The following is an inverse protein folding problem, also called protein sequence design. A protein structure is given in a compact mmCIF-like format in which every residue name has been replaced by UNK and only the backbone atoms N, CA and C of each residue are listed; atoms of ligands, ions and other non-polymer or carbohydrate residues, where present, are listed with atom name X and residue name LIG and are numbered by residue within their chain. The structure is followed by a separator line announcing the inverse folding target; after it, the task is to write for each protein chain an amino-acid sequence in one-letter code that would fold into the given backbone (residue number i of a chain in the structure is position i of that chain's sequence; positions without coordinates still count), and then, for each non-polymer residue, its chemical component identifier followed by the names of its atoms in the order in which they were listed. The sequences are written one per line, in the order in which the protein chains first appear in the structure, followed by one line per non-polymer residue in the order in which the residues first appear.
data_IF_909013757088
#
_entry.id   IF_909013757088
#
_cell.length_a   1.000
_cell.length_b   1.000
_cell.length_c   1.000
_cell.angle_alpha   90.00
_cell.angle_beta   90.00
_cell.angle_gamma   90.00
#
_symmetry.space_group_name_H-M   'P 1'
#
loop_
_entity.id
_entity.type
_entity.pdbx_description
1 polymer ?
#
# COMPACT_ATOMS: atom_id res chain seq x y z
N UNK A 1 6.29 27.59 -22.54
CA UNK A 1 6.69 26.82 -21.17
C UNK A 1 5.09 27.27 -20.05
N UNK A 2 4.13 26.46 -20.02
CA UNK A 2 3.17 27.30 -19.35
C UNK A 2 3.61 27.18 -17.60
N UNK A 3 4.06 26.34 -17.30
CA UNK A 3 4.62 26.12 -15.89
C UNK A 3 6.44 26.17 -15.56
N UNK A 4 6.51 26.94 -15.05
CA UNK A 4 8.29 27.18 -14.49
C UNK A 4 8.62 26.04 -13.81
N UNK A 5 10.17 25.90 -13.73
CA UNK A 5 11.04 24.45 -13.30
C UNK A 5 10.78 24.54 -11.86
N UNK A 6 10.41 25.65 -11.07
CA UNK A 6 10.57 25.59 -9.51
C UNK A 6 8.94 25.22 -9.43
N UNK A 7 7.98 25.80 -9.66
CA UNK A 7 6.82 25.37 -9.79
C UNK A 7 6.60 23.52 -9.97
N UNK A 8 6.80 23.49 -11.15
CA UNK A 8 7.37 22.57 -11.34
C UNK A 8 7.67 21.24 -9.91
N UNK A 9 8.79 21.56 -9.75
CA UNK A 9 9.48 20.99 -8.45
C UNK A 9 8.75 21.14 -7.25
N UNK A 10 8.09 22.07 -6.61
CA UNK A 10 7.25 22.23 -5.76
C UNK A 10 5.86 21.02 -5.97
N UNK A 11 5.76 20.97 -7.37
CA UNK A 11 4.19 20.26 -7.28
C UNK A 11 4.77 19.09 -7.68
N UNK A 12 5.72 18.34 -8.13
CA UNK A 12 6.62 17.44 -7.60
C UNK A 12 6.91 16.48 -6.43
N UNK A 13 7.80 17.48 -5.70
CA UNK A 13 7.52 17.42 -3.94
C UNK A 13 6.21 17.19 -3.51
N UNK A 14 5.31 17.79 -3.80
CA UNK A 14 4.20 17.59 -3.31
C UNK A 14 2.86 16.61 -3.25
N UNK A 15 3.36 15.85 -4.88
CA UNK A 15 3.27 14.34 -5.43
C UNK A 15 3.81 12.96 -4.68
N UNK A 16 5.08 13.86 -3.67
CA UNK A 16 6.00 12.42 -3.28
C UNK A 16 5.44 12.40 -1.89
N UNK A 17 5.37 13.60 -1.05
CA UNK A 17 4.89 13.75 -0.13
C UNK A 17 3.60 13.06 0.47
N UNK A 18 2.17 13.62 -0.36
CA UNK A 18 0.91 12.97 -0.47
C UNK A 18 1.09 11.74 -0.71
N UNK A 19 1.94 11.09 -1.84
CA UNK A 19 1.65 9.79 -1.75
C UNK A 19 2.32 9.10 -0.98
N UNK A 20 3.46 9.20 0.04
CA UNK A 20 3.56 9.03 1.22
C UNK A 20 2.72 9.00 2.32
N UNK A 21 2.37 10.32 1.85
CA UNK A 21 1.19 9.71 3.54
C UNK A 21 -0.20 9.32 3.35
N UNK A 22 -0.44 9.57 1.95
CA UNK A 22 -1.67 8.77 1.87
C UNK A 22 -2.16 7.27 1.68
N UNK A 23 -0.95 7.04 1.42
CA UNK A 23 -0.61 5.27 0.90
C UNK A 23 -0.19 4.54 1.47
N UNK A 24 -0.97 3.31 2.02
CA UNK A 24 -0.79 2.58 3.26
C UNK A 24 0.22 1.26 2.93
N UNK A 25 -0.08 0.90 1.44
CA UNK A 25 1.34 -0.32 1.05
C UNK A 25 2.80 0.72 1.24
N UNK A 26 2.52 2.08 0.43
CA UNK A 26 4.08 2.45 0.69
C UNK A 26 4.44 2.85 2.20
N UNK A 27 3.50 2.68 3.30
CA UNK A 27 3.92 3.08 4.54
C UNK A 27 4.75 1.60 5.04
N UNK A 28 3.52 0.70 4.25
CA UNK A 28 3.62 -0.57 5.53
C UNK A 28 4.41 -1.65 4.71
N UNK A 29 5.05 -1.83 3.41
CA UNK A 29 5.34 -2.90 2.80
C UNK A 29 6.71 -1.55 2.02
N UNK A 30 8.18 -2.36 2.04
CA UNK A 30 9.72 -2.40 1.97
C UNK A 30 9.29 -1.61 0.11
N UNK A 31 9.99 -0.81 -0.08
CA UNK A 31 9.95 -0.46 -1.67
C UNK A 31 11.33 0.18 -1.82
N UNK A 32 11.74 -0.27 -3.23
CA UNK A 32 13.05 0.39 -3.58
C UNK A 32 13.14 1.12 -5.19
N UNK A 33 14.16 2.37 -5.46
CA UNK A 33 13.86 2.66 -6.76
C UNK A 33 14.93 1.59 -7.60
N UNK A 34 14.49 0.96 -8.82
CA UNK A 34 15.41 0.61 -9.89
C UNK A 34 16.83 1.49 -10.23
N UNK A 35 16.26 2.71 -10.20
CA UNK A 35 17.21 3.47 -10.86
C UNK A 35 17.31 3.84 -12.02
N UNK A 36 16.60 3.14 -13.02
CA UNK A 36 15.87 3.41 -14.46
C UNK A 36 14.61 3.34 -14.66
N UNK A 37 14.36 4.74 -14.89
CA UNK A 37 13.20 4.76 -15.10
C UNK A 37 12.36 4.18 -16.64
N UNK A 38 13.19 4.00 -17.59
CA UNK A 38 13.31 3.19 -18.92
C UNK A 38 13.29 1.70 -18.41
N UNK A 39 13.11 1.05 -17.45
CA UNK A 39 13.44 -0.11 -16.78
C UNK A 39 11.67 -0.91 -16.88
N UNK A 40 11.39 -1.64 -18.21
CA UNK A 40 9.91 -2.58 -18.39
C UNK A 40 9.86 -3.86 -17.31
N UNK A 41 10.67 -4.18 -16.94
CA UNK A 41 10.73 -5.90 -15.89
C UNK A 41 11.85 -5.50 -14.75
N UNK A 42 11.51 -6.45 -13.64
CA UNK A 42 11.97 -6.69 -12.39
C UNK A 42 12.24 -8.26 -12.34
N UNK A 43 12.93 -8.89 -11.87
CA UNK A 43 13.02 -9.83 -10.74
C UNK A 43 12.21 -10.68 -10.24
N UNK A 44 10.91 -11.40 -10.24
CA UNK A 44 10.28 -11.58 -9.01
C UNK A 44 10.86 -11.91 -7.51
N UNK A 45 11.84 -12.31 -8.08
CA UNK A 45 13.00 -12.33 -6.16
C UNK A 45 12.31 -13.84 -5.77
N UNK A 46 11.62 -14.45 -5.92
CA UNK A 46 10.91 -15.72 -5.19
C UNK A 46 12.33 -16.92 -4.93
N UNK A 47 11.77 -16.68 -3.35
CA UNK A 47 12.68 -17.82 -2.35
C UNK A 47 12.19 -19.32 -3.20
N UNK A 48 13.55 -19.96 -3.28
CA UNK A 48 12.66 -21.35 -3.75
C UNK A 48 12.26 -21.66 -5.02
N UNK A 49 11.48 -20.37 -5.52
CA UNK A 49 10.82 -20.54 -6.82
C UNK A 49 11.40 -20.72 -8.23
N UNK A 50 10.58 -20.82 -9.20
CA UNK A 50 11.35 -20.49 -10.48
C UNK A 50 11.83 -19.06 -10.66
N UNK A 51 12.79 -18.76 -11.26
CA UNK A 51 13.35 -17.02 -11.87
C UNK A 51 12.32 -16.83 -13.02
N UNK A 52 11.82 -15.74 -12.54
CA UNK A 52 11.00 -14.85 -13.76
C UNK A 52 11.12 -13.18 -13.50
N UNK A 53 10.29 -12.90 -14.24
CA UNK A 53 9.90 -11.28 -14.63
C UNK A 53 8.59 -10.81 -14.32
N UNK A 54 8.54 -9.73 -13.64
CA UNK A 54 7.75 -8.89 -13.28
C UNK A 54 7.41 -8.03 -13.91
N UNK A 55 6.43 -7.52 -14.32
CA UNK A 55 6.62 -6.16 -15.46
C UNK A 55 6.10 -4.90 -14.66
N UNK A 56 7.06 -3.96 -14.98
CA UNK A 56 6.66 -2.78 -14.07
C UNK A 56 5.78 -1.58 -15.07
N UNK A 57 4.60 -1.15 -14.76
CA UNK A 57 3.45 -0.19 -15.22
C UNK A 57 2.84 0.44 -14.14
N UNK A 58 2.19 1.34 -14.61
CA UNK A 58 1.34 2.00 -13.46
C UNK A 58 0.09 1.29 -13.04
N UNK A 59 -0.68 1.62 -12.08
CA UNK A 59 -1.59 0.75 -11.69
C UNK A 59 -2.03 -0.23 -12.34
N UNK A 60 -3.06 -0.97 -12.61
CA UNK A 60 -3.83 -1.49 -13.19
C UNK A 60 -5.11 -0.83 -12.83
N UNK A 61 -5.88 -0.44 -13.72
CA UNK A 61 -6.94 0.52 -13.90
C UNK A 61 -8.52 -0.28 -13.50
N UNK A 62 -9.39 -0.21 -12.43
CA UNK A 62 -10.66 -0.77 -13.37
C UNK A 62 -11.22 0.37 -14.10
N UNK A 63 -12.22 0.14 -15.43
CA UNK A 63 -12.13 0.79 -16.16
C UNK A 63 -13.69 2.13 -15.81
N UNK A 64 -13.52 2.97 -16.06
CA UNK A 64 -12.03 4.16 -16.56
C UNK A 64 -12.30 4.97 -15.42
N UNK A 65 -11.63 6.00 -15.39
CA UNK A 65 -10.29 5.95 -15.86
C UNK A 65 -8.83 5.85 -15.18
N UNK A 66 -8.07 5.55 -16.14
CA UNK A 66 -6.53 4.41 -15.70
C UNK A 66 -5.93 5.35 -14.91
N UNK A 67 -5.32 6.49 -15.14
CA UNK A 67 -4.47 7.22 -14.27
C UNK A 67 -5.26 8.69 -14.09
N UNK A 68 -5.37 9.38 -12.84
CA UNK A 68 -5.66 10.50 -12.59
C UNK A 68 -5.44 11.54 -12.68
N UNK A 69 -6.13 12.50 -13.39
CA UNK A 69 -5.93 13.49 -14.49
C UNK A 69 -6.52 14.76 -13.81
N UNK A 70 -6.02 15.67 -14.16
CA UNK A 70 -6.39 17.09 -13.92
C UNK A 70 -6.16 18.31 -14.96
N UNK A 71 -7.51 19.31 -15.11
CA UNK A 71 -6.65 20.03 -15.78
C UNK A 71 -7.00 21.57 -15.12
N UNK A 72 -5.68 22.69 -15.37
CA UNK A 72 -5.74 23.74 -14.85
C UNK A 72 -5.37 25.08 -16.28
N UNK A 73 -5.97 26.01 -15.91
CA UNK A 73 -6.08 27.32 -16.90
C UNK A 73 -4.89 27.80 -16.77
N UNK A 74 -4.02 28.49 -17.92
CA UNK A 74 -3.11 29.26 -17.88
C UNK A 74 -2.93 30.35 -16.42
N UNK A 75 -4.73 30.91 -16.44
CA UNK A 75 -4.63 31.36 -15.55
C UNK A 75 -4.30 30.81 -14.05
N UNK A 76 -4.59 30.44 -13.95
CA UNK A 76 -4.51 29.12 -12.59
C UNK A 76 -2.64 28.86 -12.76
N UNK A 77 -2.52 28.78 -13.21
CA UNK A 77 -0.85 28.41 -13.64
C UNK A 77 0.01 29.17 -13.20
N UNK A 78 -0.22 30.79 -13.48
CA UNK A 78 0.44 31.90 -13.30
C UNK A 78 0.08 32.65 -12.49
N UNK A 79 -0.91 32.28 -11.43
CA UNK A 79 -1.02 32.69 -10.32
C UNK A 79 0.08 32.89 -9.46
N UNK A 80 -0.05 34.18 -8.37
CA UNK A 80 0.93 34.91 -7.64
C UNK A 80 1.04 33.34 -6.82
N UNK A 81 -0.03 32.93 -6.39
CA UNK A 81 0.31 31.56 -5.35
C UNK A 81 -0.15 30.50 -6.48
N UNK A 82 0.30 29.18 -5.93
CA UNK A 82 0.20 28.13 -6.55
C UNK A 82 -0.99 27.15 -6.06
N UNK A 83 -1.79 27.96 -5.49
CA UNK A 83 -3.04 26.91 -4.78
C UNK A 83 -3.95 25.81 -5.50
N UNK A 84 -4.39 26.43 -6.29
CA UNK A 84 -4.90 25.82 -7.20
C UNK A 84 -4.30 24.50 -8.00
N UNK A 85 -2.83 24.44 -8.13
CA UNK A 85 -2.29 23.62 -9.02
C UNK A 85 -2.11 22.61 -7.26
N UNK A 86 -1.75 23.06 -6.28
CA UNK A 86 -1.28 22.29 -5.32
C UNK A 86 -2.36 21.46 -5.17
N UNK A 87 -3.79 21.80 -4.34
CA UNK A 87 -4.77 21.51 -4.27
C UNK A 87 -5.16 20.64 -5.30
N UNK A 88 -4.88 20.69 -6.69
CA UNK A 88 -5.61 19.74 -7.66
C UNK A 88 -4.32 18.17 -7.77
N UNK A 89 -3.43 18.70 -7.27
CA UNK A 89 -1.92 17.32 -7.72
C UNK A 89 -1.95 16.75 -6.28
N UNK A 90 -2.20 17.09 -4.70
CA UNK A 90 -3.11 16.73 -3.58
C UNK A 90 -4.49 15.19 -3.99
N UNK A 91 -5.30 16.18 -4.66
CA UNK A 91 -6.28 15.43 -4.60
C UNK A 91 -6.55 14.08 -5.51
N UNK A 92 -5.51 14.68 -6.92
CA UNK A 92 -5.24 13.34 -7.84
C UNK A 92 -4.32 12.33 -7.38
N UNK A 93 -3.05 12.82 -6.55
CA UNK A 93 -2.25 11.87 -5.98
C UNK A 93 -2.66 10.99 -4.62
N UNK A 94 -3.76 11.62 -3.93
CA UNK A 94 -4.92 10.79 -3.21
C UNK A 94 -5.28 9.84 -4.04
N UNK A 95 -5.85 9.93 -5.40
CA UNK A 95 -6.62 8.80 -6.13
C UNK A 95 -5.66 8.02 -6.81
N UNK A 96 -4.01 8.59 -7.11
CA UNK A 96 -3.38 7.42 -7.00
C UNK A 96 -2.62 6.55 -6.21
N UNK A 97 -2.59 7.17 -5.09
CA UNK A 97 -2.11 6.36 -4.21
C UNK A 97 -3.01 4.94 -3.43
N UNK A 98 -4.64 5.39 -3.85
CA UNK A 98 -5.64 4.50 -3.84
C UNK A 98 -5.59 3.63 -4.63
N UNK A 99 -5.39 4.04 -6.52
CA UNK A 99 -5.23 2.55 -7.27
C UNK A 99 -3.84 1.82 -7.24
N UNK A 100 -2.94 2.31 -6.25
CA UNK A 100 -1.79 1.58 -5.77
C UNK A 100 -1.77 0.79 -4.69
N UNK A 101 -2.42 1.16 -3.86
CA UNK A 101 -2.90 0.54 -2.42
C UNK A 101 -3.68 -0.74 -2.59
N UNK A 102 -4.73 -0.74 -3.22
CA UNK A 102 -5.38 -1.64 -4.21
C UNK A 102 -5.06 -2.78 -4.80
N UNK A 103 -4.03 -2.44 -5.56
CA UNK A 103 -3.81 -3.44 -6.14
C UNK A 103 -2.75 -4.80 -5.78
N UNK A 104 -1.41 -3.28 -4.73
CA UNK A 104 -0.51 -4.22 -4.46
C UNK A 104 -1.06 -4.93 -2.65
N UNK A 105 -1.78 -4.32 -2.08
CA UNK A 105 -2.81 -5.20 -0.49
C UNK A 105 -3.43 -6.32 -0.85
N UNK A 106 -4.31 -6.25 -2.13
CA UNK A 106 -4.78 -7.21 -2.66
C UNK A 106 -4.32 -8.43 -3.58
N UNK A 107 -3.20 -8.18 -3.92
CA UNK A 107 -2.04 -9.00 -4.63
C UNK A 107 -1.70 -9.82 -3.40
N UNK A 108 -1.02 -8.62 -1.83
CA UNK A 108 -0.36 -9.57 -0.74
C UNK A 108 -1.66 -10.42 0.10
N UNK A 109 -3.06 -10.14 0.20
CA UNK A 109 -4.16 -11.21 0.44
C UNK A 109 -4.39 -12.08 0.07
N UNK A 110 -3.93 -12.17 -1.65
CA UNK A 110 -4.25 -13.12 -2.48
C UNK A 110 -3.51 -14.21 -2.41
N UNK A 111 -2.14 -13.73 -2.41
CA UNK A 111 -1.02 -14.47 -2.38
C UNK A 111 -0.62 -15.10 -1.20
N UNK A 112 -1.74 -15.14 -0.26
CA UNK A 112 -1.20 -16.05 1.29
C UNK A 112 -1.53 -17.36 0.90
N UNK A 113 -1.04 -18.09 1.47
CA UNK A 113 -1.16 -19.97 0.77
C UNK A 113 -2.50 -20.11 1.29
N UNK A 114 -2.97 -20.74 0.56
CA UNK A 114 -4.70 -21.54 0.27
C UNK A 114 -4.44 -23.24 0.36
N UNK A 115 -4.98 -23.75 1.47
CA UNK A 115 -5.79 -23.71 3.03
C UNK A 115 -5.00 -23.21 4.16
N UNK A 116 -3.22 -23.44 4.02
CA UNK A 116 -2.20 -23.29 4.88
C UNK A 116 -2.05 -21.84 6.01
N UNK A 117 -2.41 -20.95 4.90
CA UNK A 117 -1.94 -19.75 5.38
C UNK A 117 -3.03 -18.82 5.29
N UNK A 118 -4.44 -19.40 5.15
CA UNK A 118 -5.76 -18.50 5.20
C UNK A 118 -6.51 -18.86 6.37
N UNK A 119 -6.53 -18.26 7.01
CA UNK A 119 -7.51 -18.21 8.55
C UNK A 119 -9.02 -17.98 8.60
N UNK A 120 -9.78 -19.03 9.04
CA UNK A 120 -11.23 -18.10 8.94
C UNK A 120 -11.76 -17.54 10.45
N UNK A 121 -11.88 -16.88 10.97
CA UNK A 121 -12.40 -16.22 12.48
C UNK A 121 -13.82 -17.16 12.52
N UNK A 122 -13.78 -17.86 14.10
CA UNK A 122 -14.80 -19.06 14.16
C UNK A 122 -15.87 -17.83 14.89
N UNK A 123 -15.39 -16.60 15.42
CA UNK A 123 -16.53 -15.57 15.32
C UNK A 123 -15.56 -14.16 15.49
N UNK A 124 -16.08 -13.20 15.54
CA UNK A 124 -15.81 -11.55 15.89
C UNK A 124 -15.76 -10.87 17.62
N UNK A 125 -15.59 -12.22 18.60
CA UNK A 125 -15.20 -12.11 19.72
C UNK A 125 -14.09 -11.77 20.23
N UNK A 126 -13.61 -11.14 20.93
CA UNK A 126 -12.20 -10.02 21.27
C UNK A 126 -10.98 -12.19 21.24
N UNK A 127 -11.50 -12.84 22.28
CA UNK A 127 -10.78 -13.99 22.58
C UNK A 127 -10.17 -14.93 21.45
N UNK A 128 -11.54 -15.00 19.98
CA UNK A 128 -11.59 -15.65 18.53
C UNK A 128 -10.63 -14.86 17.96
N UNK A 129 -10.94 -13.49 17.86
CA UNK A 129 -9.88 -13.12 16.95
C UNK A 129 -8.29 -12.80 17.94
N UNK A 130 -7.72 -12.19 19.05
CA UNK A 130 -7.14 -12.63 19.28
C UNK A 130 -6.13 -14.30 19.01
N UNK A 131 -7.16 -15.48 19.37
CA UNK A 131 -6.54 -16.37 19.08
C UNK A 131 -6.26 -16.81 17.33
N UNK A 132 -6.91 -16.02 16.39
CA UNK A 132 -6.60 -16.15 15.21
C UNK A 132 -5.48 -15.56 14.98
N UNK A 133 -5.21 -14.31 15.21
CA UNK A 133 -4.17 -13.44 15.19
C UNK A 133 -2.74 -14.29 15.75
N UNK A 134 -2.73 -15.09 16.97
CA UNK A 134 -1.83 -15.91 17.41
C UNK A 134 -1.65 -16.76 16.79
N UNK A 135 -2.47 -17.40 16.10
CA UNK A 135 -2.20 -18.52 15.11
C UNK A 135 -2.16 -18.43 13.62
N UNK A 136 -2.44 -16.73 13.41
CA UNK A 136 -1.67 -16.21 12.17
C UNK A 136 -0.13 -16.16 12.36
N UNK A 137 0.42 -15.57 13.23
CA UNK A 137 1.73 -15.21 14.16
C UNK A 137 2.72 -16.69 14.20
N UNK A 138 2.03 -17.70 14.77
CA UNK A 138 2.90 -18.90 14.38
C UNK A 138 3.14 -19.52 12.97
N UNK A 139 2.16 -19.05 12.28
CA UNK A 139 2.27 -19.56 10.97
C UNK A 139 3.57 -18.99 10.38
N UNK A 140 3.62 -17.57 10.37
CA UNK A 140 4.49 -17.03 9.74
C UNK A 140 6.20 -16.80 10.53
N UNK A 141 5.91 -16.94 11.79
CA UNK A 141 7.07 -17.39 12.48
C UNK A 141 8.09 -18.80 12.49
N UNK A 142 7.10 -20.09 11.72
CA UNK A 142 7.63 -21.31 11.26
C UNK A 142 8.06 -21.07 9.45
N UNK A 143 7.68 -19.78 9.22
CA UNK A 143 8.16 -19.46 7.47
C UNK A 143 9.76 -18.86 8.00
N UNK A 144 10.09 -18.25 9.13
CA UNK A 144 11.67 -18.12 9.86
C UNK A 144 11.09 -16.03 9.85
N UNK A 145 9.76 -15.60 9.75
CA UNK A 145 9.50 -14.44 10.15
C UNK A 145 9.39 -13.82 11.79
N UNK A 146 10.14 -13.96 12.30
CA UNK A 146 10.41 -13.67 13.90
C UNK A 146 9.82 -12.95 13.91
N UNK A 147 10.02 -11.21 13.65
CA UNK A 147 10.55 -10.03 14.21
C UNK A 147 9.22 -9.51 14.47
N UNK A 148 8.63 -8.55 15.04
CA UNK A 148 7.27 -8.02 15.06
C UNK A 148 6.29 -8.10 13.64
N UNK A 149 5.30 -8.76 13.50
CA UNK A 149 4.43 -8.19 12.14
C UNK A 149 4.00 -6.77 11.94
N UNK A 150 3.84 -6.72 10.91
CA UNK A 150 2.82 -5.48 10.62
C UNK A 150 1.49 -6.09 10.18
N UNK A 151 0.11 -5.92 10.72
CA UNK A 151 -1.13 -6.07 10.42
C UNK A 151 -2.01 -4.83 9.64
N UNK A 152 -2.41 -5.18 8.14
CA UNK A 152 -3.56 -4.61 7.60
C UNK A 152 -4.98 -4.96 7.83
N UNK A 153 -6.08 -4.35 7.71
CA UNK A 153 -7.45 -4.95 8.38
C UNK A 153 -8.23 -3.26 7.65
N UNK A 154 -9.45 -3.68 7.26
CA UNK A 154 -10.71 -3.21 7.11
C UNK A 154 -11.16 -2.70 7.82
N UNK A 155 -12.37 -1.48 7.16
CA UNK A 155 -13.02 -0.79 9.13
C UNK A 155 -13.59 -2.00 9.95
N UNK A 156 -14.48 -3.08 9.02
CA UNK A 156 -14.54 -3.78 9.87
C UNK A 156 -13.85 -4.56 10.85
N UNK A 157 -12.92 -5.22 10.39
CA UNK A 157 -11.78 -5.25 10.96
C UNK A 157 -11.01 -4.86 12.40
N UNK A 158 -10.65 -3.13 12.22
CA UNK A 158 -10.29 -2.37 12.77
C UNK A 158 -11.54 -2.38 13.92
N UNK A 159 -12.95 -2.45 13.86
CA UNK A 159 -13.93 -1.89 14.72
C UNK A 159 -13.72 -2.74 15.60
N UNK A 160 -13.97 -4.55 15.34
CA UNK A 160 -13.54 -5.73 16.00
C UNK A 160 -12.28 -5.71 16.76
N UNK A 161 -10.83 -5.03 16.24
CA UNK A 161 -10.13 -4.99 17.22
C UNK A 161 -10.22 -4.37 18.58
N UNK A 162 -11.00 -2.69 18.36
CA UNK A 162 -11.30 -2.17 19.09
C UNK A 162 -12.60 -2.01 19.93
N UNK A 163 -13.02 -3.07 20.12
CA UNK A 163 -14.41 -3.55 21.18
C UNK A 163 -14.47 -3.23 22.20
N UNK A 164 -14.73 -2.65 22.87
CA UNK A 164 -15.07 -2.78 24.31
C UNK A 164 -15.32 -3.94 25.01
N UNK A 165 -14.41 -4.40 25.79
CA UNK A 165 -14.45 -5.76 26.20
C UNK A 165 -14.84 -5.38 28.22
N UNK A 166 -15.72 -5.70 28.76
CA UNK A 166 -16.36 -5.41 30.08
C UNK A 166 -15.83 -4.53 30.85
N UNK A 167 -16.41 -3.19 30.81
CA UNK A 167 -16.40 -2.03 32.11
C UNK A 167 -15.49 -1.58 31.14
N UNK A 168 -15.44 -1.08 29.92
CA UNK A 168 -14.65 0.36 29.18
C UNK A 168 -12.99 0.17 28.86
N UNK A 169 -12.86 -1.17 28.50
CA UNK A 169 -11.43 -1.55 28.08
C UNK A 169 -11.16 -1.78 26.96
N UNK A 170 -10.06 -1.19 26.04
CA UNK A 170 -10.08 -1.22 24.75
C UNK A 170 -8.87 -2.11 24.84
N UNK A 171 -8.74 -3.49 24.21
CA UNK A 171 -7.97 -4.29 24.26
C UNK A 171 -7.06 -4.55 22.82
N UNK A 172 -7.60 -3.79 22.02
CA UNK A 172 -6.62 -3.75 20.47
C UNK A 172 -4.76 -3.80 21.15
N UNK A 173 -4.45 -3.09 21.74
CA UNK A 173 -3.30 -3.02 22.30
C UNK A 173 -2.71 -4.56 22.96
N UNK A 174 -3.36 -4.86 23.49
CA UNK A 174 -2.86 -6.46 23.82
C UNK A 174 -3.47 -7.51 23.15
N UNK A 175 -4.39 -7.44 22.08
CA UNK A 175 -4.63 -8.50 21.23
C UNK A 175 -2.86 -8.49 20.05
N UNK A 176 -2.42 -7.25 19.98
CA UNK A 176 -1.46 -6.67 18.90
C UNK A 176 -0.41 -7.38 19.74
N UNK A 177 -0.24 -7.10 20.52
CA UNK A 177 0.88 -6.93 21.64
C UNK A 177 1.26 -9.17 21.75
N UNK A 178 0.13 -9.56 21.82
CA UNK A 178 -0.15 -11.14 22.58
C UNK A 178 0.14 -11.46 20.60
N UNK A 179 -0.07 -11.25 19.60
CA UNK A 179 0.45 -11.91 18.59
C UNK A 179 1.76 -10.87 17.71
N UNK A 180 2.27 -10.45 18.57
CA UNK A 180 3.91 -9.58 18.57
C UNK A 180 3.39 -8.66 16.91
N UNK A 181 2.68 -8.29 16.88
CA UNK A 181 2.15 -6.98 15.70
C UNK A 181 2.81 -5.43 16.29
N UNK A 182 3.54 -4.99 15.70
CA UNK A 182 3.77 -3.61 16.15
C UNK A 182 3.66 -2.64 14.85
N UNK A 183 2.61 -2.78 13.60
CA UNK A 183 2.31 -1.83 12.77
C UNK A 183 1.03 -2.01 12.35
N UNK A 184 0.06 -1.72 13.04
CA UNK A 184 -1.14 -1.45 12.01
C UNK A 184 -2.04 -0.19 11.00
N UNK A 185 -2.33 -0.91 9.79
CA UNK A 185 -2.84 0.20 9.12
C UNK A 185 -4.26 -0.59 8.41
N UNK A 186 -4.79 0.46 8.40
CA UNK A 186 -6.61 0.20 7.60
C UNK A 186 -6.51 0.86 6.32
N UNK A 187 -7.07 -0.13 5.78
CA UNK A 187 -7.40 -0.14 4.26
C UNK A 187 -8.88 -1.19 3.87
N UNK A 188 -9.52 -0.71 3.33
CA UNK A 188 -11.04 -0.83 2.87
C UNK A 188 -10.99 -1.77 1.89
N UNK A 189 -10.18 -2.09 0.69
CA UNK A 189 -10.64 -3.06 -0.03
C UNK A 189 -10.02 -3.80 -0.54
N UNK A 190 -8.99 -4.41 0.47
CA UNK A 190 -8.10 -5.16 0.83
C UNK A 190 -8.38 -6.55 -0.33
N UNK A 191 -10.13 -7.49 -0.74
CA UNK A 191 -10.03 -8.14 -1.49
C UNK A 191 -10.00 -7.67 -2.66
N UNK A 192 -10.44 -6.42 -3.43
CA UNK A 192 -10.90 -5.84 -3.83
C UNK A 192 -12.99 -5.92 -4.29
N UNK A 193 -13.43 -5.80 -3.00
CA UNK A 193 -14.76 -6.41 -3.14
C UNK A 193 -15.47 -5.02 -1.75
N UNK A 194 -16.67 -4.45 -2.24
CA UNK A 194 -17.30 -4.03 -0.57
C UNK A 194 -17.48 -4.57 0.63
N UNK A 195 -16.69 -3.96 1.93
CA UNK A 195 -16.65 -4.95 3.02
C UNK A 195 -17.76 -5.12 3.79
N UNK A 196 -18.43 -5.88 3.83
CA UNK A 196 -19.21 -6.27 5.53
C UNK A 196 -18.60 -6.79 6.03
N UNK A 197 -17.51 -7.74 6.24
CA UNK A 197 -16.72 -9.13 6.93
C UNK A 197 -15.63 -8.60 7.11
N UNK A 198 -15.26 -8.73 8.29
CA UNK A 198 -13.60 -8.53 8.92
C UNK A 198 -12.98 -9.09 7.68
N UNK A 199 -12.21 -8.54 7.51
CA UNK A 199 -10.52 -9.20 6.48
C UNK A 199 -9.15 -8.46 7.04
N UNK A 200 -8.10 -9.19 7.35
CA UNK A 200 -6.99 -8.67 7.59
C UNK A 200 -5.77 -9.52 6.59
N UNK A 201 -4.69 -8.85 6.62
CA UNK A 201 -3.67 -9.65 5.97
C UNK A 201 -2.47 -9.18 7.08
N UNK A 202 -1.70 -10.29 7.38
CA UNK A 202 -1.05 -10.28 8.25
C UNK A 202 0.33 -10.24 7.82
N UNK A 203 1.63 -9.39 7.51
CA UNK A 203 3.01 -9.65 6.48
C UNK A 203 3.89 -9.88 7.63
N UNK A 204 4.58 -11.13 7.58
CA UNK A 204 5.74 -11.71 8.65
C UNK A 204 6.72 -10.83 8.44
N UNK A 205 7.77 -10.10 9.29
CA UNK A 205 8.75 -9.39 9.10
C UNK A 205 10.49 -10.10 9.51
N UNK A 206 11.27 -9.93 9.12
CA UNK A 206 12.38 -10.91 9.73
C UNK A 206 13.53 -9.82 10.48
N UNK A 207 13.40 -8.66 10.21
CA UNK A 207 13.48 -7.49 10.74
C UNK A 207 12.73 -6.56 11.94
N UNK A 208 13.01 -6.40 12.85
CA UNK A 208 11.98 -5.34 13.82
C UNK A 208 11.90 -3.79 13.21
N UNK A 209 10.57 -3.58 11.84
CA UNK A 209 10.69 -1.98 11.16
C UNK A 209 9.19 -1.51 12.13
N UNK A 210 9.30 -0.07 12.28
CA UNK A 210 8.64 0.52 13.25
C UNK A 210 7.55 0.98 12.11
N UNK A 211 6.13 1.40 12.54
CA UNK A 211 5.55 1.81 11.65
C UNK A 211 5.74 3.01 10.89
N UNK A 212 5.81 2.93 9.44
CA UNK A 212 5.78 3.90 8.71
C UNK A 212 7.16 4.05 8.04
N UNK A 213 8.35 3.08 8.68
CA UNK A 213 9.76 2.83 8.41
C UNK A 213 9.81 1.76 7.45
N UNK A 214 8.55 1.12 7.13
CA UNK A 214 8.90 0.24 5.70
C UNK A 214 10.16 0.64 4.71
N UNK A 215 9.84 1.54 4.78
CA UNK A 215 11.20 2.36 3.31
C UNK A 215 12.66 2.04 3.42
N UNK A 216 12.60 1.64 4.92
CA UNK A 216 14.21 1.66 5.26
C UNK A 216 14.88 -0.16 5.25
N UNK A 217 14.01 -1.26 4.81
CA UNK A 217 14.04 -2.50 4.56
C UNK A 217 14.71 -2.73 3.53
N UNK A 218 15.64 -3.87 3.45
CA UNK A 218 16.05 -3.97 2.16
C UNK A 218 15.81 -4.41 1.07
N UNK A 219 15.67 -4.33 -0.03
CA UNK A 219 15.05 -5.61 -1.48
C UNK A 219 15.24 -6.87 -0.79
N UNK A 220 14.10 -7.30 -1.15
CA UNK A 220 14.06 -8.96 -1.38
C UNK A 220 14.62 -9.32 0.30
N UNK A 221 14.68 -8.88 1.05
CA UNK A 221 14.72 -9.38 2.98
C UNK A 221 13.32 -9.50 3.12
N UNK A 222 12.29 -9.21 3.33
CA UNK A 222 11.07 -9.43 3.78
C UNK A 222 10.20 -9.96 2.76
N UNK A 223 8.68 -10.57 2.95
CA UNK A 223 8.18 -11.26 1.83
C UNK A 223 7.33 -10.34 0.66
N UNK A 224 7.33 -9.56 0.95
CA UNK A 224 6.49 -8.74 0.11
C UNK A 224 7.86 -7.23 -0.17
N UNK A 225 7.85 -6.83 -1.33
CA UNK A 225 8.64 -5.69 -1.47
C UNK A 225 7.84 -5.17 -3.01
N UNK A 226 8.02 -3.92 -2.93
CA UNK A 226 7.73 -2.88 -4.35
C UNK A 226 8.89 -2.38 -4.99
N UNK A 227 9.24 -2.89 -5.93
CA UNK A 227 10.00 -1.91 -6.96
C UNK A 227 9.52 -1.31 -7.47
N UNK A 228 10.12 -0.20 -7.71
CA UNK A 228 9.70 1.29 -8.58
C UNK A 228 10.89 1.46 -9.75
N UNK A 229 10.37 1.52 -11.16
CA UNK A 229 10.76 2.61 -12.02
C UNK A 229 10.87 3.99 -12.29
N UNK A 230 9.70 4.09 -11.88
CA UNK A 230 9.48 5.57 -11.51
C UNK A 230 8.67 5.96 -10.43
N UNK A 231 9.07 7.00 -9.41
CA UNK A 231 8.70 7.38 -8.01
C UNK A 231 7.67 8.09 -8.31
N UNK A 232 6.81 7.97 -7.72
CA UNK A 232 5.89 9.23 -7.89
C UNK A 232 5.62 10.58 -8.12
N UNK A 233 5.35 10.90 -9.20
CA UNK A 233 5.53 12.17 -10.19
C UNK A 233 4.96 13.19 -10.93
N UNK A 234 5.05 14.04 -11.01
CA UNK A 234 3.61 14.85 -11.69
C UNK A 234 4.43 15.42 -13.10
N UNK A 235 3.30 14.44 -14.34
CA UNK A 235 3.53 14.12 -15.81
C UNK A 235 2.88 15.93 -16.25
N UNK A 236 3.22 16.46 -17.24
CA UNK A 236 2.57 17.68 -17.85
C UNK A 236 2.47 16.60 -19.00
N UNK A 237 0.89 16.89 -19.33
CA UNK A 237 0.68 15.55 -20.64
C UNK A 237 0.00 16.93 -22.03
N UNK A 238 0.27 18.27 -21.68
CA UNK A 238 -0.15 19.19 -22.48
C UNK A 238 -1.42 19.77 -22.61
N UNK A 239 -1.81 20.78 -23.86
CA UNK A 239 -2.74 21.32 -23.95
C UNK A 239 -3.96 21.20 -24.30
N UNK A 240 -4.86 20.70 -23.89
CA UNK A 240 -5.93 20.31 -24.10
C UNK A 240 -6.87 21.29 -25.27
N UNK A 241 -7.97 21.09 -26.45
CA UNK A 241 -8.48 21.44 -27.07
C UNK A 241 -9.54 22.46 -26.21
N UNK A 242 -9.49 22.58 -24.95
CA UNK A 242 -10.40 23.79 -24.45
C UNK A 242 -9.58 24.92 -23.97
N UNK A 243 -7.57 24.90 -24.11
CA UNK A 243 -6.60 25.71 -24.04
C UNK A 243 -6.79 25.52 -22.60
N UNK A 244 -6.60 24.12 -21.63
CA UNK A 244 -6.40 23.57 -20.51
C UNK A 244 -4.93 22.99 -20.19
N UNK A 245 -4.55 23.27 -19.73
CA UNK A 245 -3.40 22.43 -19.48
C UNK A 245 -3.68 21.02 -18.63
N UNK A 246 -2.87 19.89 -19.23
CA UNK A 246 -3.51 18.78 -18.52
C UNK A 246 -2.17 18.11 -17.78
N UNK A 247 -2.65 17.77 -15.98
CA UNK A 247 -1.52 17.00 -15.51
C UNK A 247 -1.79 15.54 -15.47
N UNK A 248 -0.97 14.49 -14.93
CA UNK A 248 -1.07 13.55 -13.97
C UNK A 248 -0.33 13.05 -13.45
N UNK A 249 -0.33 12.81 -11.94
CA UNK A 249 0.30 12.00 -11.18
C UNK A 249 0.42 10.53 -11.24
N UNK A 250 1.83 10.26 -11.43
CA UNK A 250 2.32 8.75 -12.31
C UNK A 250 3.27 8.27 -11.22
N UNK A 251 3.14 6.86 -11.47
CA UNK A 251 4.11 5.87 -10.92
C UNK A 251 4.02 4.65 -11.32
N UNK A 252 5.15 3.89 -11.60
CA UNK A 252 5.11 2.66 -12.12
C UNK A 252 6.00 1.97 -11.70
N UNK A 253 5.33 1.12 -11.18
CA UNK A 253 6.16 -0.25 -9.86
C UNK A 253 6.00 -1.77 -10.46
N UNK A 254 6.49 -2.65 -9.76
CA UNK A 254 5.80 -4.07 -9.40
C UNK A 254 5.72 -4.42 -7.97
N UNK A 255 4.99 -4.95 -7.73
CA UNK A 255 4.98 -5.53 -6.31
C UNK A 255 5.59 -7.26 -6.40
N UNK A 256 6.91 -7.84 -5.90
CA UNK A 256 6.73 -8.73 -5.68
C UNK A 256 7.04 -9.18 -4.22
N UNK A 257 6.21 -10.42 -4.55
CA UNK A 257 5.97 -11.60 -3.80
C UNK A 257 7.27 -12.66 -3.25
N UNK A 258 7.91 -12.41 -2.92
CA UNK A 258 9.29 -12.76 -2.55
C UNK A 258 9.48 -14.54 -1.48
N UNK A 259 8.40 -14.21 -0.79
CA UNK A 259 7.72 -15.63 -0.19
C UNK A 259 6.75 -15.62 0.18
N UNK A 260 5.26 -16.00 -0.17
CA UNK A 260 4.04 -15.94 0.14
C UNK A 260 4.10 -17.15 1.43
N UNK A 261 4.93 -17.87 2.03
CA UNK A 261 4.72 -18.49 3.39
C UNK A 261 4.69 -16.95 4.44
N UNK A 262 5.25 -15.90 4.49
CA UNK A 262 5.52 -14.33 5.34
C UNK A 262 4.01 -14.21 5.56
N UNK A 263 3.28 -14.38 4.48
CA UNK A 263 1.72 -13.82 4.47
C UNK A 263 0.78 -14.57 4.84
N UNK A 264 -0.65 -14.13 5.56
CA UNK A 264 -1.24 -14.66 6.39
C UNK A 264 -2.69 -13.99 6.32
N UNK A 265 -3.36 -14.36 5.24
CA UNK A 265 -5.26 -13.70 5.05
C UNK A 265 -5.85 -14.37 6.23
N UNK A 266 -6.36 -13.32 6.71
CA UNK A 266 -7.84 -13.58 7.68
C UNK A 266 -9.55 -12.75 7.02
N UNK A 267 -10.08 -14.25 7.35
CA UNK A 267 -11.46 -13.67 6.76
C UNK A 267 -12.73 -13.84 7.65
N UNK A 268 -13.65 -13.54 7.83
CA UNK A 268 -14.57 -13.68 8.38
C UNK A 268 -15.93 -14.19 7.77
#
# INVERSE_FOLDING_TARGET
MYLSAERLAHANQAVKEAFGQCSVAWQAIPHWDTGDPGQLNVANGLLGGSAGFLSLGPPPSPPPPPTPTFQLTVAELIAPTPDALLTAVMAATKTLANFFDTDVLKQCFAAAPSPTNTLTFASTNAQDIQNSLIAARVLVENAGYRAPSCLITNTVGLQVLNQLVSGYYNIAEQILAAANINSLYRFEPLDGTAQTRVRMVLIGRRRRIGQGAAPDASPGEEPVDVAFSALPSLEVDGETSTGTIQFSPRVRYAARITDATGLVALKA
#
